data_IF_478510900948
#
_entry.id   IF_478510900948
#
_cell.length_a   1.000
_cell.length_b   1.000
_cell.length_c   1.000
_cell.angle_alpha   90.00
_cell.angle_beta   90.00
_cell.angle_gamma   90.00
#
_symmetry.space_group_name_H-M   'P 1'
#
loop_
_entity.id
_entity.type
_entity.pdbx_description
1 polymer ?
#
# COMPACT_ATOMS: atom_id res chain seq x y z
N UNK A 1 -6.39 15.36 -0.58
CA UNK A 1 -6.44 15.16 -1.88
C UNK A 1 -7.06 17.18 -1.83
N UNK A 2 -8.05 17.54 -1.45
CA UNK A 2 -8.14 19.08 -1.65
C UNK A 2 -7.04 20.06 -1.56
N UNK A 3 -5.85 19.80 -0.87
CA UNK A 3 -5.19 20.61 -0.74
C UNK A 3 -3.57 20.25 -2.11
N UNK A 4 -4.11 19.12 -2.86
CA UNK A 4 -2.83 19.13 -4.00
C UNK A 4 -2.81 20.47 -5.04
N UNK A 5 -1.75 20.77 -5.03
CA UNK A 5 -2.02 21.65 -6.93
C UNK A 5 -1.86 20.54 -7.60
N UNK A 6 -1.20 19.27 -8.23
CA UNK A 6 -1.55 18.24 -8.93
C UNK A 6 -1.69 16.87 -7.98
N UNK A 7 -1.93 16.06 -8.89
CA UNK A 7 -2.38 14.21 -8.32
C UNK A 7 -1.57 13.63 -9.10
N UNK A 8 -0.86 13.01 -9.15
CA UNK A 8 -0.67 11.53 -9.88
C UNK A 8 -2.16 10.74 -9.73
N UNK A 9 -2.42 10.73 -11.26
CA UNK A 9 -4.26 9.74 -11.29
C UNK A 9 -3.59 8.31 -10.33
N UNK A 10 -4.46 8.37 -9.55
CA UNK A 10 -4.75 6.49 -8.76
C UNK A 10 -4.86 5.69 -9.58
N UNK A 11 -5.63 5.50 -11.04
CA UNK A 11 -5.85 4.77 -11.61
C UNK A 11 -4.97 4.52 -12.72
N UNK A 12 -4.27 3.29 -12.85
CA UNK A 12 -3.19 2.89 -13.60
C UNK A 12 -1.84 3.56 -13.32
N UNK A 13 -1.60 4.00 -12.40
CA UNK A 13 -0.41 5.03 -11.55
C UNK A 13 0.77 3.80 -11.74
N UNK A 14 1.57 4.19 -12.23
CA UNK A 14 3.45 3.42 -12.71
C UNK A 14 3.94 3.80 -11.21
N UNK A 15 3.76 4.59 -10.33
CA UNK A 15 4.55 4.62 -8.94
C UNK A 15 4.30 4.10 -7.63
N UNK A 16 3.79 2.58 -7.70
CA UNK A 16 2.96 2.14 -6.31
C UNK A 16 4.23 1.96 -5.32
N UNK A 17 4.15 1.90 -4.25
CA UNK A 17 5.50 1.41 -3.30
C UNK A 17 5.11 -0.20 -3.17
N UNK A 18 6.23 -0.92 -2.96
CA UNK A 18 6.03 -2.13 -3.04
C UNK A 18 6.95 -2.84 -1.58
N UNK A 19 6.84 -4.19 -1.12
CA UNK A 19 7.21 -4.72 -0.13
C UNK A 19 8.27 -5.76 -1.11
N UNK A 20 9.42 -5.85 -0.89
CA UNK A 20 10.32 -6.31 -1.28
C UNK A 20 11.11 -7.41 -0.45
N UNK A 21 11.43 -8.83 -0.84
CA UNK A 21 12.36 -9.65 -0.19
C UNK A 21 13.30 -10.29 -1.56
N UNK A 22 14.47 -10.49 -0.50
CA UNK A 22 15.10 -11.99 -1.53
C UNK A 22 14.73 -12.54 -2.08
N UNK A 23 15.41 -13.38 -3.07
CA UNK A 23 14.36 -14.11 -3.75
C UNK A 23 14.39 -15.00 -3.60
N UNK A 24 15.04 -15.90 -2.56
CA UNK A 24 14.86 -17.07 -1.78
C UNK A 24 14.24 -17.13 -0.64
N UNK A 25 13.92 -15.91 0.07
CA UNK A 25 12.52 -15.30 0.61
C UNK A 25 10.94 -15.41 0.37
N UNK A 26 11.05 -15.31 -1.02
CA UNK A 26 9.75 -14.90 -1.15
C UNK A 26 8.53 -15.46 -1.10
N UNK A 27 8.67 -17.28 -0.65
CA UNK A 27 7.70 -17.75 -0.40
C UNK A 27 7.46 -18.28 1.43
N UNK A 28 8.17 -17.40 2.24
CA UNK A 28 8.77 -17.50 3.56
C UNK A 28 7.25 -17.44 4.06
N UNK A 29 6.71 -18.13 5.40
CA UNK A 29 5.65 -18.00 5.98
C UNK A 29 5.38 -16.89 7.03
N UNK A 30 6.36 -16.17 6.91
CA UNK A 30 6.71 -14.35 7.59
C UNK A 30 6.14 -13.97 6.46
N UNK A 31 6.55 -13.82 5.02
CA UNK A 31 6.32 -12.86 4.19
C UNK A 31 4.70 -12.93 3.61
N UNK A 32 4.33 -14.24 3.95
CA UNK A 32 2.97 -14.42 3.65
C UNK A 32 2.22 -13.91 4.59
N UNK A 33 2.72 -14.08 6.22
CA UNK A 33 1.68 -13.59 7.35
C UNK A 33 1.86 -12.14 6.65
N UNK A 34 2.86 -11.12 6.40
CA UNK A 34 3.08 -9.82 6.61
C UNK A 34 2.27 -9.11 5.60
N UNK A 35 2.21 -9.75 4.16
CA UNK A 35 1.17 -9.55 3.04
C UNK A 35 -0.39 -9.29 3.46
N UNK A 36 -0.76 -10.51 4.31
CA UNK A 36 -1.79 -10.96 4.81
C UNK A 36 -2.21 -9.66 5.55
N UNK A 37 -1.43 -9.37 6.40
CA UNK A 37 -1.69 -8.58 7.80
C UNK A 37 -2.21 -6.68 6.93
N UNK A 38 -0.85 -6.19 5.89
CA UNK A 38 -0.53 -5.29 5.70
C UNK A 38 -2.00 -5.22 4.56
N UNK A 39 -2.42 -6.28 3.65
CA UNK A 39 -3.69 -5.97 2.70
C UNK A 39 -5.11 -6.32 3.62
N UNK A 40 -4.93 -6.16 5.23
CA UNK A 40 -6.44 -5.96 5.55
C UNK A 40 -7.64 -4.72 5.53
N UNK A 41 -8.31 -4.86 5.53
CA UNK A 41 -9.13 -4.01 5.39
C UNK A 41 -9.17 -3.30 6.52
N UNK A 42 -8.73 -3.28 7.59
CA UNK A 42 -8.66 -2.70 9.01
C UNK A 42 -7.02 -1.39 8.93
N UNK A 43 -5.73 -2.47 8.40
CA UNK A 43 -4.88 -1.53 7.57
C UNK A 43 -5.90 -0.27 6.51
N UNK A 44 -6.17 -1.05 5.75
CA UNK A 44 -6.93 0.06 4.82
C UNK A 44 -7.73 1.07 5.21
N UNK A 45 -8.30 0.80 6.19
CA UNK A 45 -9.42 1.50 7.01
C UNK A 45 -8.00 2.84 7.82
N UNK A 46 -7.23 2.14 8.18
CA UNK A 46 -6.55 2.88 9.02
C UNK A 46 -5.92 4.09 8.36
N UNK A 47 -4.79 3.93 7.40
CA UNK A 47 -4.25 4.24 6.25
C UNK A 47 -5.22 5.77 5.60
N UNK A 48 -6.35 5.45 5.26
CA UNK A 48 -7.41 6.05 4.64
C UNK A 48 -7.72 7.04 5.88
N UNK A 49 -7.99 6.86 6.91
CA UNK A 49 -8.13 7.62 8.38
C UNK A 49 -6.75 8.78 8.71
N UNK A 50 -5.63 8.42 8.52
CA UNK A 50 -4.39 8.90 9.40
C UNK A 50 -3.70 9.67 8.41
N UNK A 51 -4.10 9.10 6.95
CA UNK A 51 -2.80 9.81 5.70
C UNK A 51 -4.06 10.65 4.98
N UNK A 52 -5.26 11.31 5.16
CA UNK A 52 -6.39 11.60 4.50
C UNK A 52 -6.22 12.02 2.58
N UNK A 53 -5.95 10.51 2.02
CA UNK A 53 -5.37 10.46 0.88
C UNK A 53 -3.99 10.89 0.81
N UNK A 54 -3.08 11.35 1.70
CA UNK A 54 -1.95 11.80 1.20
C UNK A 54 -1.07 10.22 0.52
N UNK A 55 -1.83 9.54 1.50
CA UNK A 55 -1.36 7.58 1.24
C UNK A 55 -2.36 7.05 0.53
N UNK A 56 -2.15 6.31 -0.39
CA UNK A 56 -3.41 5.48 -1.28
C UNK A 56 -2.95 4.48 -0.96
N UNK A 57 -4.06 3.53 -0.48
CA UNK A 57 -3.51 1.72 -1.12
C UNK A 57 -3.70 1.39 -2.38
N UNK A 58 -3.30 0.87 -2.88
CA UNK A 58 -2.99 0.01 -4.33
C UNK A 58 -3.14 -0.91 -4.12
N UNK A 59 -4.14 -2.04 -3.56
CA UNK A 59 -4.91 -3.33 -3.17
C UNK A 59 -6.14 -2.93 -3.22
#
# INVERSE_FOLDING_TARGET
MDDSIDHESLTHNRYPNYFVVRNENKNDEVVKQIKKYYHSDEIKAYIKKTFKGSVVPSW
#
